data_IF_475191518982
#
_entry.id   IF_475191518982
#
_cell.length_a   1.000
_cell.length_b   1.000
_cell.length_c   1.000
_cell.angle_alpha   90.00
_cell.angle_beta   90.00
_cell.angle_gamma   90.00
#
_symmetry.space_group_name_H-M   'P 1'
#
loop_
_entity.id
_entity.type
_entity.pdbx_description
1 polymer ?
#
# COMPACT_ATOMS: atom_id res chain seq x y z
N UNK A 1 10.50 -6.08 4.42
CA UNK A 1 9.83 -7.20 4.65
C UNK A 1 8.78 -5.68 5.57
N UNK A 2 7.73 -6.29 4.94
CA UNK A 2 6.53 -5.13 5.82
C UNK A 2 6.47 -5.76 7.36
N UNK A 3 6.25 -4.81 8.27
CA UNK A 3 5.78 -5.07 9.88
C UNK A 3 4.38 -5.11 9.95
N UNK A 4 3.59 -5.11 10.57
CA UNK A 4 2.38 -5.15 11.66
C UNK A 4 2.32 -3.66 11.58
N UNK A 5 3.45 -2.86 11.92
CA UNK A 5 3.19 -1.54 11.88
C UNK A 5 2.78 -0.40 10.75
N UNK A 6 3.60 -0.90 10.06
CA UNK A 6 2.86 -0.69 8.41
C UNK A 6 1.48 -0.56 7.94
N UNK A 7 0.61 -1.47 8.48
CA UNK A 7 -0.83 -1.84 8.23
C UNK A 7 -1.61 -0.60 9.51
N UNK A 8 -0.97 -1.06 10.86
CA UNK A 8 -1.25 0.19 11.55
C UNK A 8 -1.71 1.38 11.54
N UNK A 9 -0.34 2.58 10.80
CA UNK A 9 -0.48 3.31 9.79
C UNK A 9 -1.21 3.98 9.11
N UNK A 10 -1.53 2.77 7.86
CA UNK A 10 -2.35 2.93 6.82
C UNK A 10 -3.99 3.11 7.67
N UNK A 11 -4.29 2.10 8.45
CA UNK A 11 -5.42 2.00 9.56
C UNK A 11 -5.92 3.60 10.19
N UNK A 12 -4.64 3.84 10.68
CA UNK A 12 -4.43 5.01 11.54
C UNK A 12 -4.89 5.93 10.71
N UNK A 13 -4.57 6.58 9.84
CA UNK A 13 -4.85 7.16 8.50
C UNK A 13 -6.08 7.18 7.88
N UNK A 14 -6.44 5.86 7.41
CA UNK A 14 -8.07 5.60 7.06
C UNK A 14 -9.07 6.11 8.21
N UNK A 15 -8.58 6.07 9.54
CA UNK A 15 -9.82 6.41 10.55
C UNK A 15 -9.34 8.09 11.27
N UNK A 16 -8.44 8.75 10.45
CA UNK A 16 -8.67 10.20 10.71
C UNK A 16 -9.18 11.19 10.18
N UNK A 17 -9.49 12.20 10.45
CA UNK A 17 -10.76 13.59 9.80
C UNK A 17 -9.73 13.58 8.65
N UNK A 18 -8.38 13.56 8.36
CA UNK A 18 -7.55 13.59 6.88
C UNK A 18 -8.60 12.62 5.62
N UNK A 19 -8.81 11.19 5.90
CA UNK A 19 -9.46 11.04 5.13
C UNK A 19 -10.67 10.77 4.91
N UNK A 20 -11.34 11.63 5.43
CA UNK A 20 -13.22 11.72 5.94
C UNK A 20 -13.58 12.15 4.05
N UNK A 21 -13.07 12.41 2.98
CA UNK A 21 -13.22 11.60 1.96
C UNK A 21 -12.96 10.26 1.21
N UNK A 22 -12.15 9.60 1.65
CA UNK A 22 -12.07 8.11 0.95
C UNK A 22 -13.12 7.10 1.76
N UNK A 23 -13.48 6.94 0.82
CA UNK A 23 -14.33 5.61 1.35
C UNK A 23 -14.96 4.51 0.12
N UNK A 24 -15.09 2.95 -0.11
CA UNK A 24 -15.27 2.14 -0.84
C UNK A 24 -13.99 1.76 -1.49
N UNK A 25 -12.99 2.24 -1.06
CA UNK A 25 -11.47 2.23 -1.95
C UNK A 25 -10.78 0.89 -1.22
N UNK A 26 -9.99 0.29 -1.60
CA UNK A 26 -9.01 -0.81 -1.02
C UNK A 26 -7.23 -0.09 -1.36
N UNK A 27 -7.34 -0.20 -0.11
CA UNK A 27 -5.66 0.92 0.11
C UNK A 27 -4.84 -0.52 0.08
N UNK A 28 -4.02 -0.42 -0.34
CA UNK A 28 -2.50 -1.25 -0.44
C UNK A 28 -1.18 -1.35 0.73
N UNK A 29 -1.07 -1.81 1.39
CA UNK A 29 0.01 -1.48 2.08
C UNK A 29 1.17 -2.57 2.27
N UNK A 30 1.38 -2.95 1.11
CA UNK A 30 2.58 -4.11 0.65
C UNK A 30 3.48 -3.69 -0.23
N UNK A 31 4.37 -2.42 0.10
CA UNK A 31 5.37 -2.24 -0.42
C UNK A 31 5.52 -2.36 -2.10
N UNK A 32 4.43 -1.94 -2.36
CA UNK A 32 4.35 -2.08 -3.95
C UNK A 32 4.31 -3.46 -4.56
N UNK A 33 3.78 -4.62 -3.67
CA UNK A 33 4.10 -5.81 -4.79
C UNK A 33 2.68 -6.44 -5.16
N UNK A 34 1.24 -5.46 -5.63
CA UNK A 34 0.63 -5.92 -6.45
C UNK A 34 0.42 -4.91 -7.59
N UNK A 35 1.65 -3.91 -7.58
CA UNK A 35 2.00 -3.47 -8.58
C UNK A 35 2.68 -3.98 -9.48
N UNK A 36 3.88 -5.31 -8.91
CA UNK A 36 5.01 -6.05 -9.75
C UNK A 36 4.09 -6.61 -10.51
N UNK A 37 4.61 -7.05 -11.85
CA UNK A 37 4.77 -8.38 -12.58
C UNK A 37 5.78 -9.65 -12.32
N UNK A 38 5.32 -10.51 -11.79
CA UNK A 38 6.15 -11.63 -11.49
C UNK A 38 6.94 -12.49 -12.71
N UNK A 39 6.29 -11.87 -14.31
CA UNK A 39 7.53 -12.20 -15.18
C UNK A 39 8.11 -11.60 -15.45
N UNK A 40 8.64 -10.58 -15.12
CA UNK A 40 9.36 -9.63 -15.75
C UNK A 40 10.50 -9.07 -14.19
N UNK A 41 11.92 -9.21 -14.73
CA UNK A 41 13.01 -8.95 -14.10
C UNK A 41 12.40 -7.59 -12.96
N UNK A 42 12.87 -7.48 -11.72
CA UNK A 42 12.58 -6.44 -10.80
C UNK A 42 13.56 -5.31 -11.57
N UNK A 43 14.80 -5.47 -11.86
CA UNK A 43 15.44 -4.05 -12.61
C UNK A 43 14.88 -3.84 -13.65
N UNK A 44 14.43 -3.77 -14.40
CA UNK A 44 13.54 -3.45 -15.12
C UNK A 44 12.07 -2.67 -14.78
N UNK A 45 11.71 -2.78 -13.60
CA UNK A 45 10.29 -2.75 -13.22
C UNK A 45 10.83 -1.39 -11.86
N UNK A 46 11.68 -1.28 -11.38
CA UNK A 46 12.33 -0.18 -10.40
C UNK A 46 12.57 1.18 -11.07
N UNK A 47 12.61 1.63 -12.00
CA UNK A 47 12.83 2.92 -13.02
C UNK A 47 13.83 3.99 -11.83
#
# INVERSE_FOLDING_TARGET
>A
MGTPEDVGNVVSLSCSEQAAWITGQVIYADGGASLMNPEVPPELQLG
#
